data_IF_099948321355
#
_entry.id   IF_099948321355
#
_cell.length_a   1.000
_cell.length_b   1.000
_cell.length_c   1.000
_cell.angle_alpha   90.00
_cell.angle_beta   90.00
_cell.angle_gamma   90.00
#
_symmetry.space_group_name_H-M   'P 1'
#
loop_
_entity.id
_entity.type
_entity.pdbx_description
1 polymer ?
#
# COMPACT_ATOMS: atom_id res chain seq x y z
N UNK A 1 23.04 -17.83 -5.94
CA UNK A 1 23.14 -16.29 -6.59
C UNK A 1 24.52 -15.68 -6.35
N UNK A 2 25.10 -15.47 -8.04
CA UNK A 2 26.55 -15.04 -7.60
C UNK A 2 26.93 -13.66 -8.01
N UNK A 3 26.54 -13.25 -6.14
CA UNK A 3 26.12 -12.06 -5.94
C UNK A 3 27.87 -11.75 -5.32
N UNK A 4 28.42 -10.36 -5.54
CA UNK A 4 29.74 -10.07 -4.72
C UNK A 4 29.93 -9.99 -3.93
N UNK A 5 30.92 -10.70 -2.63
CA UNK A 5 31.09 -10.90 -1.33
C UNK A 5 31.22 -9.67 -0.67
N UNK A 6 31.61 -8.45 -1.67
CA UNK A 6 31.70 -7.45 -0.63
C UNK A 6 30.37 -6.25 -0.84
N UNK A 7 29.61 -6.86 -1.87
CA UNK A 7 27.99 -6.23 -1.56
C UNK A 7 26.83 -6.39 -0.56
N UNK A 8 27.26 -7.85 -0.23
CA UNK A 8 26.80 -8.58 0.75
C UNK A 8 27.39 -8.43 2.37
N UNK A 9 29.11 -7.97 2.21
CA UNK A 9 29.11 -7.16 3.66
C UNK A 9 28.71 -6.22 3.55
N UNK A 10 28.67 -5.19 2.39
CA UNK A 10 27.75 -4.03 2.72
C UNK A 10 26.58 -3.82 3.32
N UNK A 11 25.17 -4.59 2.60
CA UNK A 11 24.65 -4.67 3.10
C UNK A 11 24.21 -5.25 4.87
N UNK A 12 25.08 -6.41 4.67
CA UNK A 12 24.94 -6.67 6.51
C UNK A 12 25.24 -5.65 7.15
N UNK A 13 26.35 -4.62 6.97
CA UNK A 13 26.72 -3.64 7.95
C UNK A 13 25.59 -2.11 7.75
N UNK A 14 25.26 -2.62 6.57
CA UNK A 14 24.02 -1.51 6.47
C UNK A 14 23.03 -1.72 7.35
N UNK A 15 22.32 -3.13 7.47
CA UNK A 15 21.26 -3.31 8.56
C UNK A 15 21.84 -3.86 9.75
N UNK A 16 22.68 -4.07 9.90
CA UNK A 16 23.04 -4.53 11.66
C UNK A 16 23.69 -3.35 12.22
N UNK A 17 23.51 -3.58 13.99
CA UNK A 17 24.32 -2.42 14.87
C UNK A 17 24.02 -0.87 14.45
N UNK A 18 22.49 -0.97 14.03
CA UNK A 18 22.14 0.49 13.83
C UNK A 18 21.67 1.06 14.80
N UNK A 19 21.84 2.63 14.90
CA UNK A 19 22.19 3.48 16.05
C UNK A 19 21.17 4.22 15.32
N UNK A 20 19.80 5.11 16.20
CA UNK A 20 19.41 6.18 15.99
C UNK A 20 19.07 7.31 17.28
N UNK A 21 19.27 8.80 16.52
CA UNK A 21 19.05 9.71 17.37
C UNK A 21 17.80 10.41 16.77
N UNK A 22 16.79 11.41 17.48
CA UNK A 22 16.32 12.17 16.84
C UNK A 22 16.67 13.64 17.55
N UNK A 23 16.90 14.40 15.94
CA UNK A 23 17.18 15.78 16.45
C UNK A 23 16.58 16.79 16.58
N UNK A 24 15.31 17.26 17.55
CA UNK A 24 14.30 18.83 17.80
C UNK A 24 14.68 19.26 18.33
N UNK A 25 14.53 20.95 17.61
CA UNK A 25 14.91 21.83 18.32
C UNK A 25 16.12 22.22 19.01
N UNK A 26 17.10 21.70 18.77
CA UNK A 26 18.33 21.44 19.29
C UNK A 26 18.38 20.70 20.59
N UNK A 27 17.35 20.19 20.42
CA UNK A 27 17.59 18.62 21.27
C UNK A 27 17.85 17.59 20.74
N UNK A 28 18.38 16.41 21.26
CA UNK A 28 18.47 15.09 20.76
C UNK A 28 17.91 14.29 21.65
N UNK A 29 17.47 13.61 21.72
CA UNK A 29 16.71 11.98 21.98
C UNK A 29 17.80 10.98 22.68
N UNK A 30 17.70 10.33 23.19
CA UNK A 30 18.82 8.93 23.82
C UNK A 30 19.04 8.47 22.14
N UNK A 31 20.26 7.80 22.15
CA UNK A 31 20.37 6.77 21.18
C UNK A 31 20.12 5.55 21.39
N UNK A 32 18.90 4.99 20.44
CA UNK A 32 18.32 3.53 20.37
C UNK A 32 19.23 2.59 19.45
N UNK A 33 19.53 1.71 19.78
CA UNK A 33 19.89 0.65 18.88
C UNK A 33 18.76 -0.39 18.05
N UNK A 34 18.74 -0.23 16.96
CA UNK A 34 17.94 -1.03 16.23
C UNK A 34 18.23 -2.14 15.00
N UNK A 35 17.33 -3.27 15.76
CA UNK A 35 17.60 -4.62 15.42
C UNK A 35 16.79 -4.82 14.09
N UNK A 36 16.09 -4.22 13.80
CA UNK A 36 14.68 -5.07 13.28
C UNK A 36 14.69 -3.50 12.02
N UNK A 37 14.32 -4.06 10.70
CA UNK A 37 14.23 -2.92 9.43
C UNK A 37 15.36 -2.46 9.35
N UNK A 38 14.89 -1.76 7.71
CA UNK A 38 15.87 -1.03 7.05
C UNK A 38 15.92 0.95 7.47
N UNK A 39 16.73 1.85 7.57
CA UNK A 39 16.91 2.99 7.60
C UNK A 39 15.48 3.42 6.76
N UNK A 40 14.82 4.00 7.32
CA UNK A 40 13.72 5.02 6.22
C UNK A 40 14.39 6.41 5.89
N UNK A 41 14.09 6.59 4.32
CA UNK A 41 14.77 7.62 3.49
C UNK A 41 15.85 7.04 2.71
N UNK A 42 16.42 5.47 3.11
CA UNK A 42 18.07 5.34 2.71
C UNK A 42 17.23 4.72 1.03
N UNK A 43 18.28 5.22 -0.22
CA UNK A 43 18.04 4.88 -1.38
C UNK A 43 17.56 3.30 -1.33
N UNK A 44 18.56 2.30 -0.53
CA UNK A 44 18.48 1.17 -0.65
C UNK A 44 17.51 0.14 -0.21
N UNK A 45 16.67 1.29 1.27
CA UNK A 45 15.74 0.35 1.72
C UNK A 45 14.47 -0.24 1.01
N UNK A 46 14.24 0.37 -0.07
CA UNK A 46 12.57 -0.29 -0.86
C UNK A 46 13.31 -1.31 -1.67
N UNK A 47 14.55 -1.44 -2.41
CA UNK A 47 15.49 -2.59 -3.11
C UNK A 47 15.34 -3.81 -1.94
N UNK A 48 15.85 -3.46 -0.66
CA UNK A 48 16.19 -4.44 0.14
C UNK A 48 14.67 -5.27 0.63
N UNK A 49 13.79 -3.88 0.92
CA UNK A 49 12.43 -4.71 1.32
C UNK A 49 11.58 -5.72 0.11
N UNK A 50 12.09 -5.17 -1.53
CA UNK A 50 11.37 -5.96 -2.72
C UNK A 50 12.11 -7.21 -2.20
N UNK A 51 12.97 -7.03 -1.98
CA UNK A 51 13.97 -8.67 -1.71
C UNK A 51 14.01 -9.75 -0.66
N UNK A 52 13.40 -8.91 0.60
CA UNK A 52 13.15 -9.60 1.89
C UNK A 52 11.87 -10.06 1.64
N UNK A 53 10.83 -9.85 1.00
CA UNK A 53 9.65 -9.97 0.77
C UNK A 53 9.33 -10.91 -0.49
N UNK A 54 10.05 -11.17 -0.96
CA UNK A 54 10.70 -12.16 -2.73
C UNK A 54 9.32 -13.28 -2.86
N UNK A 55 9.97 -13.89 -1.81
CA UNK A 55 9.43 -15.26 -1.33
C UNK A 55 8.41 -15.52 -1.24
N UNK A 56 7.12 -14.42 -0.66
CA UNK A 56 5.68 -14.47 -0.58
C UNK A 56 5.59 -14.55 -2.16
N UNK A 57 5.17 -15.74 -2.26
CA UNK A 57 4.52 -15.55 -3.71
C UNK A 57 3.46 -16.71 -3.34
N UNK A 58 2.80 -17.33 -4.42
CA UNK A 58 1.33 -18.45 -4.35
C UNK A 58 2.08 -19.53 -4.58
N UNK A 59 2.43 -20.79 -4.05
CA UNK A 59 2.39 -22.13 -5.30
C UNK A 59 1.00 -21.90 -6.45
N UNK A 60 0.29 -21.60 -5.70
CA UNK A 60 -1.10 -21.69 -6.87
C UNK A 60 -1.01 -20.80 -8.07
N UNK A 61 -0.94 -21.67 -9.19
CA UNK A 61 -0.95 -20.78 -10.83
C UNK A 61 -2.41 -19.96 -10.56
N UNK A 62 -3.15 -19.77 -10.53
CA UNK A 62 -4.41 -19.03 -10.85
C UNK A 62 -4.78 -18.31 -9.70
N UNK A 63 -3.76 -18.04 -8.59
CA UNK A 63 -3.52 -16.90 -7.65
C UNK A 63 -2.15 -15.47 -7.91
N UNK A 64 -3.10 -14.33 -8.30
CA UNK A 64 -2.16 -13.57 -8.61
C UNK A 64 -2.06 -12.35 -7.38
N UNK A 65 -0.68 -12.71 -6.91
CA UNK A 65 0.31 -11.56 -6.03
C UNK A 65 0.29 -10.08 -6.80
N UNK A 66 -0.12 -8.94 -5.89
CA UNK A 66 0.65 -7.48 -6.63
C UNK A 66 0.84 -7.07 -5.44
N UNK A 67 2.51 -6.57 -5.45
CA UNK A 67 3.09 -6.46 -4.30
C UNK A 67 3.86 -4.59 -4.70
N UNK A 68 3.14 -4.10 -3.42
CA UNK A 68 3.61 -2.70 -3.97
C UNK A 68 4.08 -2.39 -2.52
N UNK A 69 5.46 -1.88 -1.81
CA UNK A 69 5.89 -2.08 -0.66
C UNK A 69 4.94 -2.99 0.21
N UNK A 70 4.78 -2.72 1.48
CA UNK A 70 3.91 -3.14 2.34
C UNK A 70 2.13 -3.77 2.34
N UNK A 71 1.82 -2.71 0.79
CA UNK A 71 0.99 -3.23 0.01
C UNK A 71 0.48 -4.40 -0.68
N UNK A 72 0.11 -5.52 -0.02
CA UNK A 72 -0.23 -7.08 -1.10
C UNK A 72 -1.81 -6.96 -1.57
N UNK A 73 -2.04 -7.39 -2.79
CA UNK A 73 -3.11 -7.81 -3.26
C UNK A 73 -2.84 -8.99 -4.02
N UNK A 74 -4.11 -10.07 -2.91
CA UNK A 74 -3.96 -11.68 -3.82
C UNK A 74 -5.24 -11.57 -4.31
N UNK A 75 -5.66 -12.23 -5.24
CA UNK A 75 -6.14 -12.42 -6.22
C UNK A 75 -6.47 -14.47 -6.58
N UNK A 76 -7.73 -14.19 -6.82
CA UNK A 76 -8.10 -15.21 -7.53
C UNK A 76 -9.06 -15.37 -8.26
N UNK A 77 -8.95 -15.58 -9.46
CA UNK A 77 -9.72 -15.51 -10.73
C UNK A 77 -10.92 -17.08 -10.81
N UNK A 78 -10.90 -17.51 -10.51
CA UNK A 78 -11.82 -18.74 -9.95
C UNK A 78 -12.85 -18.64 -9.59
N UNK A 79 -14.11 -19.42 -9.87
CA UNK A 79 -15.21 -19.53 -9.18
C UNK A 79 -15.12 -20.07 -7.78
N UNK A 80 -14.08 -20.30 -7.34
CA UNK A 80 -14.03 -21.10 -5.88
C UNK A 80 -13.46 -20.30 -4.85
N UNK A 81 -14.75 -19.99 -3.90
CA UNK A 81 -14.51 -19.20 -2.40
C UNK A 81 -13.01 -20.09 -1.64
N UNK A 82 -13.47 -21.51 -1.74
CA UNK A 82 -12.44 -21.71 -0.70
C UNK A 82 -10.88 -21.81 -0.86
N UNK A 83 -10.43 -21.88 -2.39
CA UNK A 83 -9.73 -21.77 -2.57
C UNK A 83 -8.59 -20.20 -2.07
N UNK A 84 -9.22 -19.10 -2.25
CA UNK A 84 -8.56 -17.63 -1.89
C UNK A 84 -8.76 -18.31 -0.15
N UNK A 85 -9.33 -18.11 0.24
CA UNK A 85 -9.40 -18.97 2.00
C UNK A 85 -8.23 -19.33 2.38
N UNK A 86 -7.53 -20.48 1.91
CA UNK A 86 -6.59 -20.91 2.10
C UNK A 86 -5.49 -20.53 1.71
N UNK A 87 -5.94 -19.76 0.90
CA UNK A 87 -4.23 -19.01 -0.14
C UNK A 87 -4.28 -17.56 1.32
N UNK A 88 -4.96 -17.03 1.76
CA UNK A 88 -5.21 -16.11 2.95
C UNK A 88 -4.33 -16.70 3.83
N UNK A 89 -4.73 -17.59 4.46
CA UNK A 89 -4.08 -18.39 5.59
C UNK A 89 -2.76 -18.91 5.25
N UNK A 90 -2.72 -19.25 4.42
CA UNK A 90 -0.73 -19.27 4.14
C UNK A 90 -0.51 -18.02 3.92
N UNK A 91 -0.96 -17.07 3.18
CA UNK A 91 -0.30 -15.50 3.39
C UNK A 91 -0.08 -14.73 4.67
N UNK A 92 -0.97 -15.44 5.73
CA UNK A 92 -1.18 -14.85 7.35
C UNK A 92 0.14 -15.53 8.31
N UNK A 93 0.35 -16.92 7.44
CA UNK A 93 1.25 -17.89 8.54
C UNK A 93 2.45 -17.45 7.38
N UNK A 94 2.63 -16.96 6.68
CA UNK A 94 4.43 -16.37 6.41
C UNK A 94 4.46 -15.19 7.03
N UNK A 95 3.42 -14.50 7.04
CA UNK A 95 3.63 -12.85 7.88
C UNK A 95 3.91 -13.33 9.33
N UNK A 96 3.73 -14.40 9.48
CA UNK A 96 3.61 -14.60 10.99
C UNK A 96 5.55 -14.68 11.46
N UNK A 97 5.95 -15.07 10.44
CA UNK A 97 7.51 -15.11 10.49
C UNK A 97 8.17 -14.22 9.54
N UNK A 98 7.72 -12.95 9.31
CA UNK A 98 8.56 -12.19 8.32
C UNK A 98 7.83 -10.48 9.13
N UNK A 99 6.66 -10.47 9.13
CA UNK A 99 5.97 -9.01 8.31
C UNK A 99 4.57 -9.42 9.32
N UNK A 100 3.78 -8.04 10.57
CA UNK A 100 3.04 -7.55 10.93
C UNK A 100 1.83 -7.88 10.17
N UNK A 101 0.71 -8.72 10.29
CA UNK A 101 -0.43 -8.27 8.87
C UNK A 101 -1.56 -7.28 9.49
N UNK A 102 -1.49 -6.17 9.13
CA UNK A 102 -2.58 -5.32 9.96
C UNK A 102 -3.95 -5.88 9.28
N UNK A 103 -4.68 -6.83 9.80
CA UNK A 103 -5.76 -7.23 9.53
C UNK A 103 -6.83 -6.17 9.79
N UNK A 104 -7.04 -4.85 10.51
CA UNK A 104 -8.17 -4.02 10.30
C UNK A 104 -7.77 -3.07 8.88
N UNK A 105 -7.02 -2.90 8.19
CA UNK A 105 -6.73 -2.22 7.30
C UNK A 105 -6.87 -3.23 6.33
N UNK A 106 -6.78 -4.87 6.52
CA UNK A 106 -7.33 -5.67 5.06
C UNK A 106 -8.57 -5.54 4.89
N UNK A 107 -8.54 -5.38 3.59
CA UNK A 107 -10.39 -5.75 2.99
C UNK A 107 -10.24 -6.92 1.92
N UNK A 108 -11.35 -7.20 2.02
CA UNK A 108 -12.26 -8.23 0.94
C UNK A 108 -13.35 -7.49 -0.14
N UNK A 109 -13.13 -7.81 -1.16
CA UNK A 109 -13.65 -7.07 -2.32
C UNK A 109 -14.30 -8.45 -3.12
N UNK A 110 -15.41 -9.00 -3.12
CA UNK A 110 -16.28 -9.88 -4.18
C UNK A 110 -16.19 -9.49 -5.69
N UNK A 111 -15.55 -9.40 -7.05
CA UNK A 111 -15.88 -8.87 -8.49
C UNK A 111 -16.23 -9.70 -8.94
N UNK A 112 -17.71 -9.42 -9.08
CA UNK A 112 -18.74 -10.26 -10.15
C UNK A 112 -19.39 -9.22 -10.97
N UNK A 113 -19.55 -9.76 -12.53
CA UNK A 113 -20.74 -9.50 -13.41
C UNK A 113 -21.63 -9.86 -13.54
N UNK A 114 -22.67 -10.92 -13.26
CA UNK A 114 -23.47 -11.74 -13.06
C UNK A 114 -24.67 -11.31 -12.10
N UNK A 115 -25.87 -10.78 -12.66
CA UNK A 115 -26.87 -10.52 -10.93
C UNK A 115 -27.30 -11.75 -10.47
N UNK A 116 -27.18 -11.26 -9.28
CA UNK A 116 -27.32 -11.61 -7.72
C UNK A 116 -25.78 -11.64 -6.97
N UNK A 117 -25.60 -11.39 -5.65
CA UNK A 117 -24.73 -11.14 -4.72
C UNK A 117 -24.03 -13.00 -4.53
N UNK A 118 -22.84 -12.72 -4.49
CA UNK A 118 -22.14 -14.00 -4.73
C UNK A 118 -22.36 -14.21 -3.20
N UNK A 119 -22.76 -15.94 -2.84
CA UNK A 119 -22.90 -16.43 -1.31
C UNK A 119 -21.83 -16.29 -0.99
N UNK A 120 -20.45 -15.68 -0.60
CA UNK A 120 -18.98 -15.99 -0.08
C UNK A 120 -19.58 -16.30 1.62
N UNK A 121 -18.86 -17.54 1.97
CA UNK A 121 -18.84 -16.98 3.81
C UNK A 121 -17.49 -15.98 4.04
N UNK A 122 -18.11 -15.23 5.04
CA UNK A 122 -17.30 -14.55 5.59
C UNK A 122 -15.48 -14.83 5.84
N UNK A 123 -14.98 -13.82 5.45
CA UNK A 123 -13.36 -14.44 5.75
C UNK A 123 -12.92 -13.86 7.11
N UNK A 124 -12.42 -14.84 7.92
CA UNK A 124 -11.69 -14.60 8.65
C UNK A 124 -9.96 -14.61 9.13
N UNK A 125 -9.04 -13.66 9.82
CA UNK A 125 -7.43 -14.12 9.65
C UNK A 125 -7.25 -13.87 10.88
N UNK A 126 -6.57 -14.40 11.76
CA UNK A 126 -5.94 -13.97 13.02
C UNK A 126 -7.28 -14.06 14.59
N UNK A 127 -8.39 -14.72 13.97
CA UNK A 127 -9.22 -14.70 14.62
C UNK A 127 -10.34 -13.28 14.70
N UNK A 128 -10.15 -12.81 13.28
CA UNK A 128 -11.20 -11.20 12.64
C UNK A 128 -11.76 -11.43 11.43
N UNK A 129 -12.72 -11.02 11.73
CA UNK A 129 -13.55 -11.04 10.72
C UNK A 129 -12.79 -9.89 9.75
N UNK A 130 -12.44 -10.24 8.24
CA UNK A 130 -12.15 -9.17 7.09
C UNK A 130 -13.70 -8.50 6.67
N UNK A 131 -12.87 -7.31 6.77
CA UNK A 131 -14.39 -6.12 6.57
C UNK A 131 -14.18 -6.24 4.43
N UNK A 132 -15.91 -6.76 4.25
CA UNK A 132 -16.33 -6.95 2.87
C UNK A 132 -16.30 -5.19 2.50
N UNK A 133 -16.15 -4.79 1.12
CA UNK A 133 -16.10 -3.94 0.94
C UNK A 133 -16.40 -3.67 -0.45
N UNK A 134 -17.88 -2.74 -0.96
CA UNK A 134 -17.63 -2.88 -2.30
C UNK A 134 -17.10 -1.31 -3.38
N UNK A 135 -16.15 -0.96 -2.27
CA UNK A 135 -15.45 0.21 -3.21
C UNK A 135 -14.48 0.40 -2.02
N UNK A 136 -12.76 0.55 -2.64
CA UNK A 136 -11.42 0.52 -2.19
C UNK A 136 -10.54 1.14 -2.92
N UNK A 137 -10.01 2.42 -1.96
CA UNK A 137 -8.45 3.00 -2.81
C UNK A 137 -7.75 2.22 -2.37
N UNK A 138 -6.96 2.13 -3.51
CA UNK A 138 -6.19 1.61 -3.86
C UNK A 138 -4.91 2.06 -4.43
N UNK A 139 -3.69 2.73 -3.94
CA UNK A 139 -2.64 3.46 -4.54
C UNK A 139 -3.30 4.73 -5.13
N UNK A 140 -4.13 5.10 -5.05
CA UNK A 140 -4.85 6.28 -5.23
C UNK A 140 -5.94 5.99 -6.42
N UNK A 141 -6.07 4.93 -6.70
CA UNK A 141 -7.46 5.04 -7.40
C UNK A 141 -8.12 3.99 -6.64
N UNK A 142 -9.53 4.35 -7.08
CA UNK A 142 -10.34 3.78 -6.14
C UNK A 142 -10.92 3.05 -7.07
N UNK A 143 -11.66 1.44 -6.80
CA UNK A 143 -11.44 0.81 -7.57
C UNK A 143 -13.06 -0.12 -6.82
N UNK A 144 -13.81 -0.07 -7.77
CA UNK A 144 -15.43 -1.02 -7.10
C UNK A 144 -15.50 -2.56 -7.60
N UNK A 145 -16.63 -3.01 -6.64
CA UNK A 145 -16.40 -4.32 -7.36
C UNK A 145 -17.47 -4.90 -8.62
N UNK A 146 -17.79 -3.67 -9.09
CA UNK A 146 -17.97 -3.99 -10.53
C UNK A 146 -16.77 -3.63 -11.74
N UNK A 147 -15.85 -3.06 -10.95
CA UNK A 147 -14.90 -2.85 -11.70
C UNK A 147 -15.18 -1.65 -13.00
N UNK A 148 -15.96 -0.43 -12.47
CA UNK A 148 -16.79 0.24 -13.68
C UNK A 148 -15.71 1.51 -13.18
N UNK A 149 -15.06 1.96 -11.88
CA UNK A 149 -14.19 3.05 -11.58
C UNK A 149 -14.62 4.32 -11.50
N UNK A 150 -16.27 4.11 -11.80
CA UNK A 150 -17.13 5.47 -11.50
C UNK A 150 -16.94 6.54 -10.60
N UNK A 151 -16.60 6.17 -9.51
CA UNK A 151 -16.68 7.25 -8.34
C UNK A 151 -14.94 7.39 -8.33
N UNK A 152 -14.01 6.65 -8.72
CA UNK A 152 -12.62 7.30 -9.54
C UNK A 152 -12.37 8.60 -10.38
N UNK A 153 -13.24 8.20 -11.62
CA UNK A 153 -13.56 9.24 -12.43
C UNK A 153 -14.15 10.08 -11.89
N UNK A 154 -15.23 10.46 -11.35
CA UNK A 154 -15.90 11.45 -10.65
C UNK A 154 -15.20 12.16 -9.77
N UNK A 155 -13.93 11.43 -8.89
CA UNK A 155 -12.78 12.27 -8.11
C UNK A 155 -12.06 12.85 -8.83
N UNK A 156 -11.44 12.73 -9.62
CA UNK A 156 -10.12 12.85 -10.81
C UNK A 156 -11.10 13.93 -11.46
N UNK A 157 -12.58 14.18 -11.89
CA UNK A 157 -13.24 14.80 -12.61
C UNK A 157 -12.92 16.31 -11.53
N UNK A 158 -13.35 16.19 -10.28
CA UNK A 158 -13.69 17.30 -9.51
C UNK A 158 -12.35 18.02 -9.09
N UNK A 159 -11.42 16.90 -9.22
CA UNK A 159 -9.92 17.60 -8.80
C UNK A 159 -9.47 18.64 -10.27
N UNK A 160 -9.43 18.04 -11.53
CA UNK A 160 -9.56 18.75 -12.40
C UNK A 160 -10.21 20.19 -12.99
N UNK A 161 -11.76 20.03 -12.12
CA UNK A 161 -12.31 21.33 -12.45
C UNK A 161 -11.56 22.35 -11.57
N UNK A 162 -11.47 22.03 -10.07
CA UNK A 162 -10.60 22.36 -8.84
C UNK A 162 -9.05 23.40 -10.12
N UNK A 163 -8.59 22.45 -10.58
CA UNK A 163 -7.58 23.00 -11.34
C UNK A 163 -7.20 24.10 -12.33
N UNK A 164 -8.07 23.42 -13.32
CA UNK A 164 -8.87 24.81 -14.18
C UNK A 164 -9.54 25.79 -13.61
N UNK A 165 -10.33 26.00 -12.25
CA UNK A 165 -10.87 27.09 -11.87
C UNK A 165 -9.25 28.22 -11.62
N UNK A 166 -8.18 27.44 -11.29
CA UNK A 166 -6.89 28.06 -10.35
C UNK A 166 -6.33 28.36 -11.99
N UNK A 167 -6.48 27.67 -13.14
CA UNK A 167 -5.56 28.06 -14.28
C UNK A 167 -6.66 29.37 -14.95
N UNK A 168 -7.82 29.41 -14.39
CA UNK A 168 -8.68 30.84 -15.38
C UNK A 168 -8.72 32.02 -14.06
N UNK A 169 -7.86 31.30 -13.07
CA UNK A 169 -7.91 32.63 -11.58
C UNK A 169 -6.00 33.45 -12.52
N UNK A 170 -5.48 32.31 -12.40
CA UNK A 170 -3.86 33.06 -12.99
C UNK A 170 -4.33 33.37 -13.85
N UNK A 171 -5.24 33.26 -15.07
CA UNK A 171 -4.74 33.87 -16.50
C UNK A 171 -5.19 34.99 -15.84
N UNK A 172 -6.18 35.79 -15.03
CA UNK A 172 -6.49 37.22 -14.95
C UNK A 172 -5.31 38.09 -14.52
N UNK A 173 -4.05 37.16 -14.25
CA UNK A 173 -2.98 38.09 -13.67
C UNK A 173 -1.91 37.81 -14.65
N UNK A 174 -0.46 38.36 -14.97
CA UNK A 174 0.07 39.04 -16.43
C UNK A 174 0.97 37.68 -16.17
N UNK A 175 0.41 36.34 -16.47
CA UNK A 175 1.31 35.29 -16.06
C UNK A 175 1.72 34.96 -17.42
N UNK A 176 2.85 34.54 -17.71
CA UNK A 176 3.54 33.86 -18.89
C UNK A 176 2.29 33.06 -19.55
N UNK A 177 2.82 33.00 -20.76
CA UNK A 177 1.72 31.94 -21.06
C UNK A 177 2.27 30.01 -21.07
N UNK A 178 3.17 30.10 -21.31
CA UNK A 178 4.86 29.15 -21.07
C UNK A 178 4.63 28.39 -19.79
N UNK A 179 4.29 29.08 -18.49
CA UNK A 179 3.85 28.82 -16.81
C UNK A 179 2.44 28.21 -16.97
N UNK A 180 1.34 28.91 -17.75
CA UNK A 180 -0.10 28.41 -17.87
C UNK A 180 0.13 27.31 -18.74
N UNK A 181 0.77 26.69 -19.63
CA UNK A 181 0.70 25.42 -20.16
C UNK A 181 1.51 24.32 -18.99
N UNK A 182 2.10 24.65 -18.55
CA UNK A 182 3.43 23.61 -17.62
C UNK A 182 2.17 23.61 -16.24
N UNK A 183 1.22 24.92 -16.06
CA UNK A 183 0.50 24.37 -14.91
C UNK A 183 -1.07 23.32 -15.81
N UNK A 184 -0.99 24.03 -16.68
CA UNK A 184 -2.33 22.78 -17.04
C UNK A 184 -1.68 21.13 -17.53
N UNK A 185 -0.25 20.86 -18.31
CA UNK A 185 0.12 19.84 -18.15
C UNK A 185 0.30 18.88 -16.93
N UNK A 186 0.98 19.84 -15.52
CA UNK A 186 1.30 19.06 -14.24
C UNK A 186 0.22 18.89 -13.52
N UNK A 187 -0.81 19.00 -13.71
CA UNK A 187 -1.86 19.53 -12.93
C UNK A 187 -3.14 18.54 -13.47
N UNK A 188 -3.48 18.79 -14.57
CA UNK A 188 -4.94 18.65 -15.43
C UNK A 188 -4.64 16.98 -16.15
N UNK A 189 -3.34 17.35 -17.10
CA UNK A 189 -3.09 16.54 -17.84
C UNK A 189 -2.57 15.24 -17.43
N UNK A 190 -1.57 15.33 -16.03
CA UNK A 190 -0.99 14.48 -15.86
C UNK A 190 -1.97 13.56 -14.64
N UNK A 191 -2.66 14.00 -14.25
CA UNK A 191 -3.63 13.58 -13.37
C UNK A 191 -4.93 12.56 -14.29
N UNK A 192 -5.42 13.43 -15.29
CA UNK A 192 -6.36 12.12 -16.66
C UNK A 192 -5.73 11.63 -17.24
N UNK A 193 -4.24 11.20 -17.59
CA UNK A 193 -3.71 10.34 -18.48
C UNK A 193 -3.16 9.06 -17.50
N UNK A 194 -2.68 9.26 -16.08
CA UNK A 194 -2.20 8.62 -15.65
C UNK A 194 -3.40 7.36 -14.93
N UNK A 195 -4.49 7.88 -15.13
CA UNK A 195 -6.02 7.52 -15.01
C UNK A 195 -6.85 6.88 -16.27
N UNK A 196 -6.80 7.25 -17.33
CA UNK A 196 -7.28 6.90 -18.66
C UNK A 196 -6.85 5.85 -18.66
N UNK A 197 -5.63 5.34 -18.76
CA UNK A 197 -5.31 4.02 -18.97
C UNK A 197 -6.06 2.47 -18.14
N UNK A 198 -6.13 2.98 -16.89
CA UNK A 198 -6.79 2.19 -16.15
C UNK A 198 -8.00 1.47 -16.76
N UNK A 199 -9.02 2.89 -17.26
CA UNK A 199 -10.32 2.63 -17.29
C UNK A 199 -9.88 1.96 -19.09
N UNK A 200 -9.38 1.89 -19.71
CA UNK A 200 -9.54 1.16 -20.94
C UNK A 200 -9.23 -0.99 -21.08
N UNK A 201 -8.56 -0.68 -19.86
CA UNK A 201 -8.46 -2.09 -19.01
C UNK A 201 -9.68 -2.91 -18.74
N UNK A 202 -10.36 -2.21 -18.38
CA UNK A 202 -11.46 -2.67 -17.97
C UNK A 202 -12.59 -3.48 -19.13
N UNK A 203 -12.48 -3.15 -20.27
CA UNK A 203 -13.00 -3.87 -21.43
C UNK A 203 -13.21 -5.43 -21.80
N UNK A 204 -12.32 -6.16 -21.10
CA UNK A 204 -12.48 -8.09 -20.77
C UNK A 204 -12.59 -7.97 -19.57
N UNK A 205 -14.12 -8.27 -18.89
CA UNK A 205 -14.21 -9.07 -17.60
C UNK A 205 -14.44 -10.89 -17.17
N UNK A 206 -13.23 -11.20 -16.90
CA UNK A 206 -13.09 -12.12 -16.29
C UNK A 206 -13.60 -12.44 -14.59
N UNK A 207 -14.26 -12.83 -13.95
CA UNK A 207 -14.38 -12.68 -12.61
C UNK A 207 -13.11 -13.13 -12.00
N UNK A 208 -13.61 -11.69 -10.90
CA UNK A 208 -11.98 -11.80 -10.08
C UNK A 208 -12.54 -11.87 -8.53
N UNK A 209 -11.95 -12.24 -7.72
CA UNK A 209 -11.44 -12.01 -5.88
C UNK A 209 -10.67 -10.80 -5.62
N UNK A 210 -10.48 -9.65 -5.14
CA UNK A 210 -9.75 -9.15 -5.11
C UNK A 210 -9.72 -8.78 -3.40
N UNK A 211 -8.36 -9.05 -2.73
CA UNK A 211 -8.02 -8.37 -1.23
C UNK A 211 -6.57 -7.88 -1.30
N UNK A 212 -7.76 -7.39 -0.37
CA UNK A 212 -5.84 -6.13 -0.45
C UNK A 212 -5.66 -6.06 1.16
N UNK A 213 -4.44 -6.54 1.72
CA UNK A 213 -3.89 -6.57 3.19
C UNK A 213 -2.62 -5.73 2.88
N UNK A 214 -2.05 -5.08 4.21
CA UNK A 214 -1.14 -4.00 4.84
C UNK A 214 -0.44 -4.91 5.50
N UNK A 215 1.25 -4.75 5.27
CA UNK A 215 1.93 -5.60 6.32
C UNK A 215 3.08 -4.71 6.49
N UNK A 216 3.48 -4.80 7.92
CA UNK A 216 4.64 -4.07 8.21
C UNK A 216 5.42 -5.13 8.92
N UNK A 217 7.17 -4.52 9.00
CA UNK A 217 7.86 -5.62 9.36
C UNK A 217 7.99 -5.25 10.71
N UNK A 218 7.98 -6.95 11.29
CA UNK A 218 8.06 -7.40 12.68
C UNK A 218 9.08 -7.12 13.23
N UNK A 219 8.18 -5.64 14.74
CA UNK A 219 8.89 -4.94 15.61
C UNK A 219 9.58 -6.33 16.06
N UNK A 220 10.78 -6.19 16.81
CA UNK A 220 11.46 -7.03 18.34
C UNK A 220 10.35 -7.06 19.19
N UNK A 221 10.28 -7.95 19.77
CA UNK A 221 9.58 -7.75 20.87
C UNK A 221 10.44 -6.89 22.29
N UNK A 222 10.47 -6.03 22.53
CA UNK A 222 11.01 -5.37 23.83
C UNK A 222 10.28 -5.89 24.91
N UNK A 223 11.47 -6.49 25.93
CA UNK A 223 10.92 -7.07 27.11
C UNK A 223 10.71 -5.96 27.89
N UNK A 224 9.19 -6.05 28.86
CA UNK A 224 9.09 -4.99 29.74
C UNK A 224 10.10 -5.45 31.17
N UNK A 225 10.59 -4.43 31.24
CA UNK A 225 11.39 -4.26 32.78
C UNK A 225 11.01 -2.82 33.35
N UNK A 226 9.64 -2.99 34.35
CA UNK A 226 9.69 -2.22 34.96
C UNK A 226 9.91 -0.67 34.99
N UNK A 227 8.77 -0.16 34.94
CA UNK A 227 8.08 1.13 36.17
C UNK A 227 7.07 2.20 35.22
N UNK A 228 6.29 2.57 36.45
CA UNK A 228 5.35 3.13 35.87
C UNK A 228 4.98 4.77 35.74
N UNK A 229 4.62 5.64 34.91
CA UNK A 229 4.20 6.49 34.89
C UNK A 229 3.34 7.06 33.93
N UNK A 230 2.83 8.00 33.70
CA UNK A 230 1.45 7.92 32.64
C UNK A 230 1.75 9.12 31.75
N UNK A 231 1.86 8.67 30.38
CA UNK A 231 2.16 9.55 29.06
C UNK A 231 0.61 10.31 29.16
N UNK A 232 0.51 11.59 29.27
CA UNK A 232 -0.21 12.53 28.35
C UNK A 232 -0.08 12.54 26.92
N UNK A 233 -1.44 12.82 26.57
CA UNK A 233 -1.71 12.69 25.03
C UNK A 233 -0.89 13.43 24.42
N UNK A 234 -0.35 13.18 22.99
CA UNK A 234 0.48 13.96 22.60
C UNK A 234 -0.02 12.67 20.68
N UNK A 235 -1.31 13.41 20.28
CA UNK A 235 -1.61 13.28 18.92
C UNK A 235 -0.55 13.72 17.89
N UNK A 236 0.05 12.76 17.71
CA UNK A 236 1.01 13.45 16.70
C UNK A 236 0.51 12.57 14.58
N UNK A 237 -0.02 14.01 14.78
CA UNK A 237 -0.79 14.22 13.31
C UNK A 237 0.55 14.55 12.28
N UNK A 238 0.55 13.04 11.53
CA UNK A 238 1.33 13.48 10.21
C UNK A 238 0.62 13.56 9.21
N UNK A 239 0.28 15.10 8.97
CA UNK A 239 -0.14 14.98 7.10
C UNK A 239 1.27 15.10 6.34
N UNK A 240 0.99 14.71 5.26
CA UNK A 240 1.92 14.40 3.80
C UNK A 240 1.52 15.94 2.94
#
# INVERSE_FOLDING_TARGET
MNVNPHLILLILSFLTDRHQIVKFNGHYSSNRTLSTGAPQGSVISPILFTLYTDDCRSSDPEMLYIKYSDDTVIINTTNSNNRISKEIHSFAGWCENYLDLNTSKTKEMLVYFRRGQPTAATLEVNRQTIERVEEYKYLGTTIDHKLTFKTNGELILSKCQQYLFFLRKMRMFPVQPSVLQAFYKSFVESNTDLQYHALLKSSEPRRVELRIARSFPLTSPERPSHAEEPAHGYETDYRF
#
